data_IF_851880096408
#
_entry.id   IF_851880096408
#
_cell.length_a   1.000
_cell.length_b   1.000
_cell.length_c   1.000
_cell.angle_alpha   90.00
_cell.angle_beta   90.00
_cell.angle_gamma   90.00
#
_symmetry.space_group_name_H-M   'P 1'
#
loop_
_entity.id
_entity.type
_entity.pdbx_description
1 polymer ?
#
# COMPACT_ATOMS: atom_id res chain seq x y z
N UNK A 1 -15.53 -0.31 4.85
CA UNK A 1 -14.48 0.56 3.71
C UNK A 1 -13.70 1.44 3.87
N UNK A 2 -12.21 1.19 3.88
CA UNK A 2 -11.23 1.78 4.09
C UNK A 2 -10.61 2.90 3.28
N UNK A 3 -10.81 4.40 3.57
CA UNK A 3 -10.71 5.43 2.92
C UNK A 3 -9.14 5.82 2.98
N UNK A 4 -8.30 5.71 3.69
CA UNK A 4 -6.58 5.62 4.25
C UNK A 4 -6.16 4.45 4.54
N UNK A 5 -4.80 4.08 4.63
CA UNK A 5 -3.97 3.50 5.27
C UNK A 5 -2.70 4.34 5.00
N UNK A 6 -1.81 3.72 6.11
CA UNK A 6 -0.47 4.24 5.61
C UNK A 6 0.87 3.45 6.20
N UNK A 7 2.06 3.49 5.45
CA UNK A 7 2.86 2.68 5.21
C UNK A 7 4.15 3.69 5.40
N UNK A 8 5.36 3.07 5.97
CA UNK A 8 6.68 4.13 6.07
C UNK A 8 7.39 3.39 4.87
N UNK A 9 8.41 3.88 4.21
CA UNK A 9 9.11 3.60 3.13
C UNK A 9 10.63 4.65 3.11
N UNK A 10 11.72 4.28 2.54
CA UNK A 10 13.33 4.69 2.55
C UNK A 10 12.44 6.14 1.70
N UNK A 11 12.21 5.42 0.60
CA UNK A 11 11.78 7.29 -0.73
C UNK A 11 10.23 7.51 -0.63
N UNK A 12 9.69 7.78 -0.14
CA UNK A 12 8.37 8.17 0.17
C UNK A 12 7.91 8.75 -1.01
N UNK A 13 8.27 9.14 -1.70
CA UNK A 13 8.09 9.77 -2.99
C UNK A 13 8.20 9.17 -4.30
N UNK A 14 8.84 8.33 -4.28
CA UNK A 14 9.30 7.02 -5.09
C UNK A 14 7.88 6.15 -4.96
N UNK A 15 7.90 5.26 -3.51
CA UNK A 15 6.93 4.47 -3.35
C UNK A 15 5.59 4.83 -3.40
N UNK A 16 5.28 6.25 -3.15
CA UNK A 16 3.75 6.61 -3.67
C UNK A 16 3.76 7.16 -4.98
N UNK A 17 4.84 7.50 -5.66
CA UNK A 17 4.33 7.55 -7.23
C UNK A 17 4.62 5.67 -7.98
N UNK A 18 4.99 5.04 -7.36
CA UNK A 18 4.55 3.70 -8.00
C UNK A 18 3.34 3.30 -7.19
N UNK A 19 2.77 3.32 -6.45
CA UNK A 19 1.43 2.94 -6.14
C UNK A 19 0.57 4.09 -6.87
N UNK A 20 0.64 5.20 -7.23
CA UNK A 20 -0.09 6.21 -8.26
C UNK A 20 -0.42 5.03 -9.38
N UNK A 21 0.99 5.12 -10.03
CA UNK A 21 1.10 4.55 -11.33
C UNK A 21 0.20 3.35 -11.41
N UNK A 22 -0.21 2.11 -9.90
CA UNK A 22 -0.54 1.20 -10.49
C UNK A 22 -1.85 1.48 -10.38
N UNK A 23 -2.38 2.68 -9.95
CA UNK A 23 -4.10 3.09 -9.85
C UNK A 23 -3.97 3.90 -10.78
N UNK A 24 -3.37 4.45 -11.65
CA UNK A 24 -3.90 5.46 -12.67
C UNK A 24 -3.87 6.70 -12.10
N UNK A 25 -3.99 6.68 -10.81
CA UNK A 25 -3.30 8.12 -9.87
C UNK A 25 -3.08 9.36 -10.13
N UNK A 26 -2.41 9.60 -8.98
CA UNK A 26 -1.39 10.81 -8.98
C UNK A 26 -1.05 10.18 -7.43
N UNK A 27 0.61 11.03 -7.38
CA UNK A 27 0.70 11.08 -5.79
C UNK A 27 1.49 12.57 -5.92
N UNK A 28 1.24 13.33 -4.30
CA UNK A 28 1.49 14.53 -4.27
C UNK A 28 2.73 14.80 -2.47
N UNK A 29 3.33 15.36 -1.82
CA UNK A 29 3.52 15.47 -0.99
C UNK A 29 2.45 15.87 0.08
N UNK A 30 2.69 15.27 0.95
CA UNK A 30 1.80 14.67 1.99
C UNK A 30 2.33 15.49 3.55
N UNK A 31 2.57 17.15 3.80
CA UNK A 31 3.18 17.41 5.09
C UNK A 31 2.23 17.81 6.46
N UNK A 32 1.29 17.21 6.07
CA UNK A 32 0.22 17.21 7.29
C UNK A 32 0.99 16.52 8.72
N UNK A 33 1.42 15.38 8.08
CA UNK A 33 2.21 14.10 9.24
C UNK A 33 3.71 14.46 9.04
N UNK A 34 4.34 15.29 8.18
CA UNK A 34 5.94 15.08 8.53
C UNK A 34 6.07 16.11 7.40
N UNK A 35 7.33 16.20 7.37
CA UNK A 35 8.24 16.55 6.63
C UNK A 35 8.87 15.24 5.70
N UNK A 36 8.63 15.18 4.30
CA UNK A 36 9.17 13.73 3.40
C UNK A 36 7.99 13.00 3.35
N UNK A 37 7.13 13.55 3.76
CA UNK A 37 5.75 12.38 3.28
C UNK A 37 5.22 12.68 2.41
N UNK A 38 4.84 11.54 1.70
CA UNK A 38 3.82 11.92 0.20
C UNK A 38 2.48 11.02 0.14
N UNK A 39 1.59 11.43 -0.50
CA UNK A 39 0.31 10.60 -0.53
C UNK A 39 -0.27 10.02 -2.16
N UNK A 40 -0.39 8.70 -2.71
CA UNK A 40 -0.58 8.23 -3.67
C UNK A 40 -2.50 8.33 -3.37
N UNK A 41 -2.86 8.79 -4.30
CA UNK A 41 -4.29 9.06 -4.48
C UNK A 41 -4.65 8.52 -5.70
N UNK A 42 -5.50 7.70 -5.45
CA UNK A 42 -6.61 6.59 -6.54
C UNK A 42 -7.36 7.52 -7.58
N UNK A 43 -7.70 7.17 -8.53
CA UNK A 43 -8.66 7.67 -9.35
C UNK A 43 -10.15 7.23 -9.47
N UNK A 44 -10.11 6.93 -8.22
CA UNK A 44 -11.47 6.05 -7.85
C UNK A 44 -12.75 7.30 -7.50
N UNK A 45 -12.43 8.66 -7.21
CA UNK A 45 -13.78 9.63 -7.28
C UNK A 45 -14.18 9.54 -5.36
N UNK A 46 -13.23 8.51 -5.07
CA UNK A 46 -13.82 8.50 -3.56
C UNK A 46 -12.39 9.06 -2.57
N UNK A 47 -11.37 9.62 -3.17
CA UNK A 47 -9.92 9.47 -2.26
C UNK A 47 -9.49 8.48 -1.42
N UNK A 48 -9.57 7.74 -2.42
CA UNK A 48 -8.34 6.10 -1.50
C UNK A 48 -7.51 6.79 -1.76
N UNK A 49 -6.66 6.43 -0.58
CA UNK A 49 -4.96 7.15 -0.15
C UNK A 49 -4.03 6.03 0.38
N UNK A 50 -3.17 6.04 -0.30
CA UNK A 50 -1.89 5.44 0.80
C UNK A 50 -0.98 6.46 1.32
N UNK A 51 -0.94 7.01 2.50
CA UNK A 51 -0.10 7.74 2.99
C UNK A 51 1.13 6.96 3.04
N UNK A 52 1.82 7.74 2.96
CA UNK A 52 3.67 7.05 2.82
C UNK A 52 4.49 8.13 3.55
N UNK A 53 5.08 7.56 4.55
CA UNK A 53 5.62 8.12 5.96
C UNK A 53 7.18 8.04 5.44
N UNK A 54 8.14 8.59 6.13
CA UNK A 54 9.51 8.21 6.27
C UNK A 54 9.67 7.00 7.13
N UNK A 55 10.92 6.36 6.42
CA UNK A 55 11.19 4.92 6.95
C UNK A 55 11.17 5.53 8.65
N UNK A 56 10.82 4.97 9.63
CA UNK A 56 10.75 5.22 11.42
C UNK A 56 10.33 5.95 11.55
N UNK A 57 9.16 6.55 11.16
CA UNK A 57 7.94 6.95 11.88
C UNK A 57 6.98 6.12 12.22
N UNK A 58 6.64 6.94 13.70
CA UNK A 58 5.60 6.29 14.35
C UNK A 58 5.07 6.81 15.18
N UNK A 59 3.55 6.80 14.76
CA UNK A 59 2.19 7.24 15.68
C UNK A 59 2.29 6.81 16.89
N UNK A 60 2.29 8.00 17.97
CA UNK A 60 1.96 7.70 19.10
C UNK A 60 0.76 8.76 19.69
N UNK A 61 -0.10 7.88 20.72
CA UNK A 61 -0.97 8.57 21.08
C UNK A 61 -0.59 9.79 21.74
N UNK A 62 -1.42 10.89 22.23
CA UNK A 62 -0.79 12.14 22.80
C UNK A 62 -1.97 12.35 24.66
N UNK A 63 -1.71 12.92 24.23
CA UNK A 63 -2.67 13.26 25.89
C UNK A 63 -3.63 14.05 25.95
N UNK A 64 -4.92 13.71 26.03
CA UNK A 64 -6.03 14.23 26.69
C UNK A 64 -6.60 14.91 24.85
N UNK A 65 -7.14 16.02 24.04
CA UNK A 65 -7.76 16.19 22.81
C UNK A 65 -6.54 16.51 22.36
N UNK A 66 -5.38 16.16 22.40
CA UNK A 66 -3.92 16.57 21.17
C UNK A 66 -4.26 15.56 20.14
N UNK A 67 -3.73 16.02 18.85
CA UNK A 67 -3.76 15.42 18.03
C UNK A 67 -2.49 14.10 18.39
N UNK A 68 -2.42 13.13 17.67
CA UNK A 68 -1.21 11.84 17.86
C UNK A 68 -0.28 12.75 17.02
N UNK A 69 1.12 12.22 17.85
CA UNK A 69 2.22 12.69 17.64
C UNK A 69 3.43 11.56 16.60
N UNK A 70 3.90 11.93 15.96
CA UNK A 70 4.42 11.55 14.83
C UNK A 70 5.96 11.66 15.52
N UNK A 71 7.26 10.92 15.72
CA UNK A 71 8.43 10.49 16.47
C UNK A 71 8.81 9.91 15.75
N UNK A 72 10.32 9.70 15.68
CA UNK A 72 10.94 8.96 14.54
C UNK A 72 11.76 7.59 15.71
N UNK A 73 11.69 6.27 15.20
CA UNK A 73 12.30 5.47 15.56
C UNK A 73 13.42 5.05 14.61
N UNK A 74 14.66 4.96 14.98
CA UNK A 74 15.56 5.04 14.35
C UNK A 74 15.96 3.31 14.51
N UNK A 75 15.18 2.38 15.47
CA UNK A 75 15.37 0.86 15.16
C UNK A 75 13.98 0.36 14.80
N UNK A 76 12.99 0.97 13.64
CA UNK A 76 11.84 0.65 12.90
C UNK A 76 12.27 -0.81 12.58
N UNK A 77 11.46 -1.82 12.73
CA UNK A 77 11.51 -3.16 12.01
C UNK A 77 11.49 -2.51 10.21
N UNK A 78 12.60 -3.54 9.78
CA UNK A 78 12.48 -3.87 8.18
C UNK A 78 11.06 -4.57 7.73
N UNK A 79 10.57 -5.37 8.35
CA UNK A 79 9.45 -6.31 8.29
C UNK A 79 8.60 -6.08 8.90
N UNK A 80 7.13 -6.03 8.26
CA UNK A 80 5.91 -5.68 9.52
C UNK A 80 5.07 -6.65 8.85
N UNK A 81 4.10 -7.69 10.01
CA UNK A 81 2.77 -7.94 9.12
C UNK A 81 1.46 -7.06 8.33
N UNK A 82 1.40 -5.55 8.53
CA UNK A 82 1.14 -4.79 8.36
C UNK A 82 0.94 -4.62 6.60
N UNK A 83 -0.22 -4.66 6.11
CA UNK A 83 0.24 -4.88 4.52
C UNK A 83 -1.27 -4.41 3.71
N UNK A 84 -1.22 -4.60 2.23
CA UNK A 84 -2.81 -4.34 2.23
C UNK A 84 -3.01 -5.00 0.91
N UNK A 85 -4.20 -5.00 0.29
CA UNK A 85 -5.00 -6.07 -1.03
C UNK A 85 -5.25 -4.57 -1.26
N UNK A 86 -4.66 -3.92 -2.48
CA UNK A 86 -5.71 -3.21 -3.44
C UNK A 86 -5.67 -3.22 -5.24
N UNK A 87 -7.07 -3.26 -5.22
CA UNK A 87 -6.92 -3.04 -6.96
C UNK A 87 -6.57 -2.33 -7.87
N UNK A 88 -6.11 -2.90 -8.90
CA UNK A 88 -5.67 -2.15 -10.41
C UNK A 88 -6.62 -2.13 -11.37
N UNK A 89 -5.96 -1.17 -12.33
CA UNK A 89 -7.06 -1.48 -13.86
C UNK A 89 -6.24 -1.93 -14.82
N UNK A 90 -4.55 -2.29 -14.03
CA UNK A 90 -3.64 -2.53 -14.89
C UNK A 90 -3.67 -4.58 -15.43
N UNK A 91 -3.13 -4.51 -16.41
CA UNK A 91 -3.20 -5.92 -16.27
C UNK A 91 -2.10 -6.57 -15.40
N UNK A 92 -1.52 -7.85 -15.07
CA UNK A 92 -0.70 -8.40 -14.67
C UNK A 92 0.97 -8.17 -15.11
N UNK A 93 1.04 -8.48 -16.26
CA UNK A 93 2.22 -8.06 -16.89
C UNK A 93 2.55 -6.34 -16.24
N UNK A 94 1.84 -5.60 -17.01
CA UNK A 94 2.40 -4.14 -16.69
C UNK A 94 2.25 -4.08 -15.09
N UNK A 95 2.04 -4.46 -14.03
CA UNK A 95 2.16 -4.54 -12.60
C UNK A 95 3.54 -5.28 -12.63
N UNK A 96 3.94 -6.64 -12.93
CA UNK A 96 5.29 -7.04 -13.10
C UNK A 96 6.37 -6.14 -13.83
N UNK A 97 6.31 -5.38 -14.76
CA UNK A 97 7.22 -5.01 -15.60
C UNK A 97 7.33 -3.24 -14.61
N UNK A 98 6.24 -2.80 -14.00
CA UNK A 98 6.59 -1.97 -13.28
C UNK A 98 7.30 -2.30 -11.64
N UNK A 99 7.43 -3.39 -11.22
CA UNK A 99 8.01 -3.78 -9.76
C UNK A 99 9.78 -4.24 -10.36
N UNK A 100 9.63 -5.01 -12.18
CA UNK A 100 10.90 -5.17 -12.69
C UNK A 100 11.55 -3.95 -12.59
N UNK A 101 11.18 -2.67 -13.23
CA UNK A 101 12.12 -1.21 -13.34
C UNK A 101 12.31 -0.91 -11.92
N UNK A 102 11.36 -0.62 -11.05
CA UNK A 102 11.42 -0.48 -9.60
C UNK A 102 13.03 -1.22 -8.72
N UNK A 103 13.18 -2.55 -9.64
CA UNK A 103 14.19 -3.83 -8.96
C UNK A 103 13.40 -3.87 -7.55
N UNK A 104 12.20 -4.30 -7.01
CA UNK A 104 11.52 -4.83 -6.63
C UNK A 104 11.09 -6.36 -6.93
N UNK A 105 10.96 -7.02 -5.79
CA UNK A 105 10.52 -8.58 -5.82
C UNK A 105 9.00 -8.20 -6.25
N UNK A 106 8.57 -9.09 -7.39
CA UNK A 106 7.33 -9.34 -7.46
C UNK A 106 6.81 -10.57 -7.90
N UNK A 107 5.70 -11.29 -7.26
CA UNK A 107 5.43 -12.54 -7.37
C UNK A 107 3.42 -13.26 -7.71
N UNK A 108 3.49 -13.50 -8.60
CA UNK A 108 2.14 -14.03 -8.57
C UNK A 108 1.61 -15.10 -7.33
N UNK A 109 0.40 -15.46 -6.85
CA UNK A 109 0.40 -16.13 -5.67
C UNK A 109 -1.44 -16.32 -5.58
N UNK A 110 -1.91 -18.05 -5.79
CA UNK A 110 -2.82 -18.47 -5.64
C UNK A 110 -3.20 -18.60 -4.19
N UNK A 111 -3.59 -17.78 -3.69
CA UNK A 111 -4.53 -17.55 -2.24
C UNK A 111 -5.15 -19.01 -2.08
N UNK A 112 -4.62 -19.95 -1.48
CA UNK A 112 -5.71 -21.49 -0.92
C UNK A 112 -6.29 -21.76 -2.08
N UNK A 113 -5.61 -21.62 -3.17
CA UNK A 113 -6.54 -21.98 -4.45
C UNK A 113 -7.65 -21.02 -5.39
N UNK A 114 -7.76 -20.33 -4.32
CA UNK A 114 -9.24 -19.45 -4.35
C UNK A 114 -9.23 -17.99 -5.40
N UNK A 115 -8.22 -17.22 -5.16
CA UNK A 115 -7.82 -15.90 -5.56
C UNK A 115 -6.44 -15.92 -5.56
N UNK A 116 -6.26 -14.87 -7.08
CA UNK A 116 -4.91 -14.58 -7.44
C UNK A 116 -4.75 -13.40 -6.65
N UNK A 117 -3.56 -13.33 -6.32
CA UNK A 117 -2.88 -11.65 -6.19
C UNK A 117 -1.82 -11.85 -6.75
N UNK A 118 -0.72 -10.49 -6.84
CA UNK A 118 0.65 -10.46 -7.07
C UNK A 118 1.18 -9.44 -6.22
N UNK A 119 1.72 -10.31 -4.96
CA UNK A 119 3.10 -9.76 -4.08
C UNK A 119 3.68 -8.81 -4.93
N UNK A 120 4.02 -7.31 -4.30
CA UNK A 120 4.76 -6.41 -4.83
C UNK A 120 4.85 -6.04 -3.59
N UNK A 121 6.58 -6.20 -3.49
CA UNK A 121 7.48 -5.46 -1.92
C UNK A 121 8.17 -4.65 -2.38
N UNK A 122 7.51 -3.42 -2.33
CA UNK A 122 8.03 -1.85 -1.87
C UNK A 122 9.49 -1.97 -0.96
N UNK A 123 10.51 -1.07 -1.81
CA UNK A 123 11.45 -1.58 -1.84
C UNK A 123 12.12 -2.58 -0.93
N UNK A 124 11.73 -4.00 -1.69
CA UNK A 124 11.81 -4.83 -0.98
C UNK A 124 11.44 -5.05 0.76
N UNK A 125 10.62 -4.54 1.27
CA UNK A 125 10.26 -4.41 2.54
C UNK A 125 8.91 -4.68 2.76
N UNK A 126 8.11 -3.92 2.04
CA UNK A 126 6.54 -3.28 2.80
C UNK A 126 5.73 -3.88 1.70
N UNK A 127 5.13 -5.00 1.75
CA UNK A 127 3.96 -6.45 1.42
C UNK A 127 3.13 -5.33 0.88
N UNK A 128 2.57 -5.02 -0.53
CA UNK A 128 1.16 -5.37 -0.85
C UNK A 128 1.11 -6.24 -1.68
N UNK A 129 -0.33 -6.53 -1.64
CA UNK A 129 -0.95 -7.55 -2.64
C UNK A 129 -1.73 -6.84 -3.81
N UNK A 130 -1.57 -6.67 -4.99
CA UNK A 130 -2.18 -6.68 -6.30
C UNK A 130 -3.31 -6.39 -6.76
N UNK A 131 -3.99 -6.73 -7.18
CA UNK A 131 -5.12 -7.20 -7.28
C UNK A 131 -5.41 -6.94 -8.80
N UNK A 132 -5.65 -7.49 -10.22
CA UNK A 132 -6.18 -6.88 -11.25
C UNK A 132 -7.51 -7.16 -11.49
N UNK A 133 -8.36 -6.58 -12.34
CA UNK A 133 -10.06 -7.01 -12.07
C UNK A 133 -10.58 -8.77 -12.07
N UNK A 134 -9.32 -9.41 -13.00
CA UNK A 134 -9.72 -10.81 -12.61
C UNK A 134 -9.65 -11.52 -11.43
N UNK A 135 -8.87 -10.92 -10.86
CA UNK A 135 -8.53 -10.84 -9.35
C UNK A 135 -9.61 -10.60 -8.48
N UNK A 136 -9.88 -9.44 -8.67
CA UNK A 136 -10.68 -8.81 -7.77
C UNK A 136 -12.16 -9.05 -7.73
N UNK A 137 -12.18 -10.03 -8.66
CA UNK A 137 -13.53 -10.58 -9.30
C UNK A 137 -13.80 -12.06 -8.52
N UNK A 138 -12.23 -12.68 -8.19
CA UNK A 138 -12.23 -13.85 -7.74
C UNK A 138 -12.11 -13.57 -6.20
N UNK A 139 -11.95 -12.46 -5.74
CA UNK A 139 -11.88 -12.27 -4.34
C UNK A 139 -13.36 -11.65 -4.02
N UNK A 140 -13.85 -10.78 -4.43
CA UNK A 140 -15.34 -10.60 -4.07
C UNK A 140 -16.54 -11.73 -4.64
N UNK A 141 -16.04 -12.55 -4.57
CA UNK A 141 -16.88 -14.11 -5.18
C UNK A 141 -16.91 -15.44 -4.09
N UNK A 142 -15.62 -14.65 -3.11
CA UNK A 142 -15.28 -15.66 -1.92
C UNK A 142 -16.97 -15.93 -1.05
N UNK A 143 -17.16 -16.57 -0.45
CA UNK A 143 -18.00 -17.08 0.26
C UNK A 143 -17.58 -16.72 1.61
N UNK A 144 -17.80 -16.24 2.35
CA UNK A 144 -17.58 -16.54 4.03
C UNK A 144 -17.35 -17.61 4.62
N UNK A 145 -17.14 -18.35 5.46
CA UNK A 145 -17.25 -19.28 5.64
C UNK A 145 -18.41 -19.14 6.87
N UNK A 146 -18.92 -20.32 6.85
CA UNK A 146 -20.07 -20.36 7.65
C UNK A 146 -19.77 -20.04 9.27
N UNK A 147 -20.70 -19.01 9.35
CA UNK A 147 -20.68 -18.28 11.25
C UNK A 147 -20.72 -19.65 12.32
N UNK A 148 -19.66 -19.42 13.30
CA UNK A 148 -20.13 -20.37 14.15
C UNK A 148 -21.83 -20.23 14.58
#
# INVERSE_FOLDING_TARGET
MIHHYSIAAREPARVAGVIAELWRGRAMPFPPVGEGSWAALAADGRNSMVEVYALGSELRPAEGDADARCVVNPQAPRFTATHAAIATPLAQDEVFAIAAREGWEAKYRKRGGLFGVIEVWLENSTLIEVLTEEMQQEYVNLKPPPGP
#
